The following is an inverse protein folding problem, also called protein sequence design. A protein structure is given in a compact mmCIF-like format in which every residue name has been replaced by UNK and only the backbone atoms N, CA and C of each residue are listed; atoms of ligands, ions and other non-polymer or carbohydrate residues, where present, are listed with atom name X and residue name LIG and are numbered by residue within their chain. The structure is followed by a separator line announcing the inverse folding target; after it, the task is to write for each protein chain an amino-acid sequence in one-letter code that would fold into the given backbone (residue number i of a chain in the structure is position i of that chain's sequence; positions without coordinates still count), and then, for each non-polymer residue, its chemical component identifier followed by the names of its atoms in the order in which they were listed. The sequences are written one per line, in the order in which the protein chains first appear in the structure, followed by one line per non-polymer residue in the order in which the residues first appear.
data_IF_267259959716
#
_entry.id   IF_267259959716
#
_cell.length_a   1.000
_cell.length_b   1.000
_cell.length_c   1.000
_cell.angle_alpha   90.00
_cell.angle_beta   90.00
_cell.angle_gamma   90.00
#
_symmetry.space_group_name_H-M   'P 1'
#
loop_
_entity.id
_entity.type
_entity.pdbx_description
1 polymer ?
#
# COMPACT_ATOMS: atom_id res chain seq x y z
N UNK A 1 71.63 34.91 -52.14
CA UNK A 1 71.01 33.54 -52.35
C UNK A 1 69.62 33.98 -52.72
N UNK A 2 68.82 33.75 -54.18
CA UNK A 2 67.63 33.81 -54.28
C UNK A 2 67.66 32.46 -54.93
N UNK A 3 65.75 32.76 -54.43
CA UNK A 3 64.90 31.61 -55.19
C UNK A 3 63.40 30.67 -54.18
N UNK A 4 62.85 31.44 -53.93
CA UNK A 4 61.64 31.15 -55.14
C UNK A 4 61.06 29.83 -55.11
N UNK A 5 59.64 29.44 -55.60
CA UNK A 5 59.21 28.67 -55.94
C UNK A 5 59.41 27.08 -55.29
N UNK A 6 57.82 26.57 -54.86
CA UNK A 6 57.16 25.97 -55.79
C UNK A 6 55.31 25.64 -55.47
N UNK A 7 54.49 26.51 -56.11
CA UNK A 7 52.54 26.39 -55.61
C UNK A 7 52.78 24.87 -56.36
N UNK A 8 52.30 24.39 -55.00
CA UNK A 8 51.05 23.00 -55.09
C UNK A 8 49.93 23.35 -54.45
N UNK A 9 48.77 23.46 -55.69
CA UNK A 9 47.34 23.67 -55.27
C UNK A 9 46.93 22.38 -55.46
N UNK A 10 46.37 22.18 -53.88
CA UNK A 10 45.52 21.06 -53.31
C UNK A 10 43.63 21.35 -53.10
N UNK A 11 42.84 21.02 -54.34
CA UNK A 11 41.80 20.76 -54.32
C UNK A 11 41.20 20.34 -53.25
N UNK A 12 40.63 20.77 -52.47
CA UNK A 12 39.79 20.38 -50.83
C UNK A 12 38.16 20.44 -51.85
N UNK A 13 37.91 19.21 -52.00
CA UNK A 13 36.55 18.57 -52.12
C UNK A 13 35.36 19.39 -51.37
N UNK A 14 34.32 20.14 -51.47
CA UNK A 14 33.32 20.36 -50.40
C UNK A 14 32.41 18.76 -50.52
N UNK A 15 32.21 18.75 -49.48
CA UNK A 15 31.57 17.25 -48.49
C UNK A 15 30.08 18.06 -48.03
N UNK A 16 29.25 17.31 -48.46
CA UNK A 16 27.76 17.40 -48.11
C UNK A 16 27.46 17.37 -46.46
N UNK A 17 27.14 18.65 -45.92
CA UNK A 17 26.08 18.32 -44.68
C UNK A 17 26.28 17.32 -43.97
N UNK A 18 27.02 17.17 -42.81
CA UNK A 18 27.25 16.56 -41.55
C UNK A 18 25.76 17.62 -40.66
N UNK A 19 24.76 17.04 -41.15
CA UNK A 19 23.29 17.47 -40.05
C UNK A 19 23.26 16.67 -38.67
N UNK A 20 24.13 17.47 -37.75
CA UNK A 20 24.21 17.25 -36.15
C UNK A 20 22.68 17.05 -36.01
N UNK A 21 22.33 15.78 -35.61
CA UNK A 21 20.74 15.87 -35.13
C UNK A 21 21.16 15.89 -33.29
N UNK A 22 21.42 17.50 -33.29
CA UNK A 22 21.08 17.73 -31.66
C UNK A 22 19.71 17.48 -31.18
N UNK A 23 19.90 16.21 -30.61
CA UNK A 23 18.86 15.97 -29.90
C UNK A 23 19.08 17.01 -28.47
N UNK A 24 18.34 17.91 -28.58
CA UNK A 24 17.85 18.95 -27.24
C UNK A 24 16.93 17.55 -26.52
N UNK A 25 17.22 17.27 -25.51
CA UNK A 25 16.45 16.93 -24.60
C UNK A 25 15.55 18.56 -23.83
N UNK A 26 14.97 18.68 -24.71
CA UNK A 26 14.00 20.22 -23.90
C UNK A 26 13.25 19.01 -22.95
N UNK A 27 13.98 19.86 -21.54
CA UNK A 27 13.90 19.74 -20.24
C UNK A 27 12.55 20.49 -19.79
N UNK A 28 11.58 20.41 -20.24
CA UNK A 28 10.16 20.79 -20.76
C UNK A 28 9.02 19.63 -20.61
N UNK A 29 8.99 18.84 -19.51
CA UNK A 29 8.14 18.15 -19.33
C UNK A 29 8.19 17.29 -18.14
N UNK A 30 8.95 17.43 -17.89
CA UNK A 30 9.31 16.49 -15.97
C UNK A 30 8.41 17.44 -15.07
N UNK A 31 7.25 17.54 -15.01
CA UNK A 31 6.21 18.41 -14.00
C UNK A 31 6.04 17.81 -12.82
N UNK A 32 7.17 18.59 -12.05
CA UNK A 32 7.40 17.47 -11.26
C UNK A 32 6.24 18.34 -9.88
N UNK A 33 5.59 19.39 -9.84
CA UNK A 33 4.23 19.53 -9.30
C UNK A 33 2.83 19.32 -9.85
N UNK A 34 2.40 18.64 -9.54
CA UNK A 34 0.79 18.16 -8.77
C UNK A 34 1.18 16.91 -7.81
N UNK A 35 1.68 17.20 -6.27
CA UNK A 35 0.98 16.36 -5.49
C UNK A 35 -0.69 16.52 -5.39
N UNK A 36 -0.89 15.21 -6.11
CA UNK A 36 -2.64 15.24 -5.75
C UNK A 36 -2.99 15.90 -4.80
N UNK A 37 -3.92 16.64 -5.23
CA UNK A 37 -4.81 18.18 -3.80
C UNK A 37 -5.28 16.81 -3.03
N UNK A 38 -5.08 16.98 -1.50
CA UNK A 38 -5.73 16.35 -0.59
C UNK A 38 -7.18 15.31 -0.75
N UNK A 39 -8.26 16.21 -2.03
CA UNK A 39 -9.34 15.85 -2.12
C UNK A 39 -9.26 14.58 -2.90
N UNK A 40 -8.34 14.39 -4.11
CA UNK A 40 -8.34 13.82 -5.13
C UNK A 40 -7.48 12.48 -4.61
N UNK A 41 -6.50 12.69 -3.93
CA UNK A 41 -6.08 11.46 -3.04
C UNK A 41 -6.96 10.60 -2.70
N UNK A 42 -7.84 11.55 -0.99
CA UNK A 42 -8.64 10.58 -0.61
C UNK A 42 -9.74 9.75 -1.14
N UNK A 43 -9.94 10.25 -2.63
CA UNK A 43 -10.92 10.09 -3.33
C UNK A 43 -11.07 8.59 -3.94
N UNK A 44 -9.33 8.58 -4.38
CA UNK A 44 -8.64 7.43 -5.09
C UNK A 44 -8.48 6.40 -3.41
N UNK A 45 -8.15 6.88 -2.64
CA UNK A 45 -7.98 5.67 -1.91
C UNK A 45 -9.93 5.35 -1.24
N UNK A 46 -10.69 6.13 -0.88
CA UNK A 46 -11.92 5.56 -0.60
C UNK A 46 -12.53 4.48 -1.75
N UNK A 47 -12.35 5.00 -2.92
CA UNK A 47 -13.11 4.08 -4.35
C UNK A 47 -12.01 2.72 -3.90
N UNK A 48 -11.24 2.59 -3.80
CA UNK A 48 -9.98 1.36 -3.42
C UNK A 48 -10.33 1.19 -2.24
N UNK A 49 -10.76 1.06 -1.18
CA UNK A 49 -11.54 1.19 0.29
C UNK A 49 -12.77 0.25 0.10
N UNK A 50 -13.24 1.02 -0.67
CA UNK A 50 -14.85 0.03 -1.29
C UNK A 50 -14.24 -0.83 -1.98
N UNK A 51 -14.00 -0.98 -3.15
CA UNK A 51 -13.48 -2.08 -4.35
C UNK A 51 -12.02 -2.24 -4.02
N UNK A 52 -11.76 -3.13 -3.47
CA UNK A 52 -10.10 -3.79 -3.82
C UNK A 52 -9.84 -3.99 -5.29
N UNK A 53 -10.96 -4.26 -5.76
CA UNK A 53 -10.43 -5.07 -7.63
C UNK A 53 -10.47 -3.07 -8.16
N UNK A 54 -11.08 -1.95 -7.59
CA UNK A 54 -11.22 -0.80 -8.59
C UNK A 54 -10.33 0.07 -7.99
N UNK A 55 -8.98 -0.59 -7.45
CA UNK A 55 -7.42 0.27 -7.03
C UNK A 55 -6.54 0.21 -8.18
N UNK A 56 -6.51 1.46 -8.78
CA UNK A 56 -6.07 1.96 -9.80
C UNK A 56 -4.51 2.36 -9.48
N UNK A 57 -4.27 2.69 -8.75
CA UNK A 57 -3.25 3.01 -8.23
C UNK A 57 -2.17 1.82 -7.45
N UNK A 58 -1.09 2.14 -8.23
CA UNK A 58 -0.02 0.76 -7.70
C UNK A 58 0.51 1.35 -5.94
N UNK A 59 0.41 2.53 -5.50
CA UNK A 59 0.95 2.99 -4.27
C UNK A 59 0.03 2.15 -2.88
N UNK A 60 -1.34 2.11 -3.04
CA UNK A 60 -2.11 1.47 -2.34
C UNK A 60 -2.54 0.07 -2.45
N UNK A 61 -2.00 -0.80 -4.05
CA UNK A 61 -1.98 -1.79 -3.75
C UNK A 61 -1.54 -2.86 -2.96
N UNK A 62 -2.32 -3.62 -2.19
CA UNK A 62 -1.67 -4.37 -1.60
C UNK A 62 -1.07 -5.91 -1.78
N UNK A 63 0.41 -6.01 -1.90
CA UNK A 63 1.01 -6.96 -2.73
C UNK A 63 0.69 -8.44 -1.91
N UNK A 64 0.43 -8.46 -0.12
CA UNK A 64 -0.28 -9.56 0.10
C UNK A 64 -2.30 -9.50 0.55
N UNK A 65 -2.80 -10.20 0.18
CA UNK A 65 -4.08 -10.06 0.21
C UNK A 65 -4.42 -10.65 1.50
N UNK A 66 -5.07 -9.89 2.71
CA UNK A 66 -5.13 -10.81 3.86
C UNK A 66 -6.87 -11.53 3.61
N UNK A 67 -7.04 -12.42 3.97
CA UNK A 67 -8.60 -12.88 3.96
C UNK A 67 -8.60 -12.83 5.05
N UNK A 68 -10.58 -12.73 5.58
CA UNK A 68 -10.58 -12.65 6.54
C UNK A 68 -10.52 -14.29 8.24
N UNK A 69 -9.90 -15.23 7.46
CA UNK A 69 -9.66 -16.29 7.92
C UNK A 69 -8.21 -15.76 8.27
N UNK A 70 -7.61 -14.94 7.86
CA UNK A 70 -6.27 -14.84 8.60
C UNK A 70 -6.48 -13.74 9.59
N UNK A 71 -7.18 -12.83 9.63
CA UNK A 71 -7.69 -11.73 10.68
C UNK A 71 -8.04 -12.35 11.63
N UNK A 72 -8.83 -13.26 11.34
CA UNK A 72 -9.49 -14.77 12.51
C UNK A 72 -8.11 -15.16 13.29
N UNK A 73 -7.42 -15.45 12.77
CA UNK A 73 -6.15 -16.47 13.29
C UNK A 73 -5.19 -15.41 13.60
N UNK A 74 -5.09 -14.08 13.88
CA UNK A 74 -4.24 -12.84 14.50
C UNK A 74 -4.90 -12.97 15.47
N UNK A 75 -6.36 -13.16 16.02
CA UNK A 75 -7.01 -12.98 17.16
C UNK A 75 -7.66 -11.70 17.40
N UNK A 76 -7.65 -11.20 16.29
CA UNK A 76 -8.42 -9.82 16.13
C UNK A 76 -9.62 -9.65 16.16
N UNK A 77 -10.97 -10.97 15.57
CA UNK A 77 -11.89 -10.79 15.20
C UNK A 77 -12.58 -12.24 16.47
N UNK A 78 -13.30 -12.07 17.15
CA UNK A 78 -13.84 -13.27 17.28
C UNK A 78 -15.10 -13.83 16.44
N UNK A 79 -15.54 -14.83 15.91
CA UNK A 79 -16.17 -15.43 15.00
C UNK A 79 -17.25 -15.73 16.17
N UNK A 80 -18.24 -14.71 16.11
CA UNK A 80 -19.65 -14.80 16.22
C UNK A 80 -19.79 -16.30 16.05
N UNK A 81 -20.52 -16.90 17.37
CA UNK A 81 -20.31 -19.08 16.52
C UNK A 81 -22.10 -18.72 15.73
N UNK A 82 -21.68 -19.42 14.64
CA UNK A 82 -22.83 -19.87 13.80
C UNK A 82 -23.46 -20.43 14.47
N UNK A 83 -24.84 -20.22 15.07
CA UNK A 83 -25.66 -20.92 15.89
C UNK A 83 -25.90 -22.82 15.38
N UNK A 84 -25.77 -23.50 16.37
CA UNK A 84 -25.90 -24.92 15.91
C UNK A 84 -26.74 -25.46 14.74
N UNK A 85 -26.35 -25.70 14.23
CA UNK A 85 -27.01 -26.77 13.11
C UNK A 85 -27.44 -27.84 13.96
N UNK A 86 -28.77 -27.57 13.98
CA UNK A 86 -29.98 -28.60 14.42
C UNK A 86 -29.72 -29.37 13.95
N UNK A 87 -28.89 -31.16 14.85
CA UNK A 87 -29.44 -32.26 14.38
C UNK A 87 -30.52 -32.75 14.27
N UNK A 88 -31.57 -33.22 13.45
CA UNK A 88 -32.88 -33.43 13.95
C UNK A 88 -33.91 -33.68 12.70
N UNK A 89 -33.81 -33.02 11.42
CA UNK A 89 -34.59 -32.64 10.55
C UNK A 89 -34.21 -34.16 9.66
N UNK A 90 -34.80 -35.28 8.95
CA UNK A 90 -34.11 -36.07 8.20
C UNK A 90 -34.40 -35.39 6.66
N UNK A 91 -33.28 -35.52 6.05
CA UNK A 91 -32.67 -35.28 4.77
C UNK A 91 -33.34 -35.46 3.77
N UNK A 92 -34.98 -34.90 3.36
CA UNK A 92 -35.49 -35.10 2.31
C UNK A 92 -34.53 -33.69 0.93
N UNK A 93 -34.22 -34.68 0.19
CA UNK A 93 -33.24 -34.07 -0.88
C UNK A 93 -33.66 -32.93 -1.61
N UNK A 94 -32.81 -31.64 -0.77
CA UNK A 94 -32.55 -30.24 -1.17
C UNK A 94 -31.11 -29.75 -1.83
N UNK A 95 -31.06 -29.19 -2.75
CA UNK A 95 -29.99 -29.68 -3.62
C UNK A 95 -28.63 -28.86 -3.07
N UNK A 96 -27.63 -29.81 -3.81
CA UNK A 96 -26.44 -29.25 -3.39
C UNK A 96 -26.16 -27.90 -4.33
N UNK A 97 -26.91 -26.83 -3.87
CA UNK A 97 -26.49 -25.35 -4.14
C UNK A 97 -25.19 -24.74 -3.38
N UNK A 98 -23.86 -24.80 -3.86
CA UNK A 98 -23.24 -23.51 -3.68
C UNK A 98 -22.41 -23.34 -2.00
N UNK A 99 -21.75 -24.40 -2.06
CA UNK A 99 -20.79 -24.28 -1.01
C UNK A 99 -19.11 -23.60 -1.67
N UNK A 100 -19.39 -22.92 -2.98
CA UNK A 100 -18.13 -22.07 -3.59
C UNK A 100 -17.97 -20.98 -3.79
N UNK A 101 -18.36 -20.47 -2.66
CA UNK A 101 -18.08 -19.27 -2.12
C UNK A 101 -16.86 -18.95 -1.33
N UNK A 102 -16.29 -18.76 -1.85
CA UNK A 102 -14.54 -18.30 -1.64
C UNK A 102 -15.03 -17.63 -0.18
N UNK A 103 -14.56 -17.18 0.10
CA UNK A 103 -14.49 -15.95 1.58
C UNK A 103 -14.06 -14.90 0.90
N UNK A 104 -14.77 -13.83 0.51
CA UNK A 104 -14.33 -12.80 -0.47
C UNK A 104 -12.74 -12.24 0.17
N UNK A 105 -12.14 -11.67 -0.39
CA UNK A 105 -11.09 -10.54 0.17
C UNK A 105 -11.59 -9.62 0.49
N UNK A 106 -11.52 -9.39 2.34
CA UNK A 106 -11.67 -7.97 2.81
C UNK A 106 -11.01 -7.27 2.09
N UNK A 107 -11.22 -5.71 1.88
CA UNK A 107 -11.03 -4.17 1.36
C UNK A 107 -9.82 -4.05 2.47
N UNK A 108 -8.80 -4.44 1.42
CA UNK A 108 -7.12 -3.69 2.04
C UNK A 108 -6.56 -2.84 1.41
N UNK A 109 -5.86 -1.94 1.62
CA UNK A 109 -4.72 -0.85 1.82
C UNK A 109 -3.66 -1.56 2.22
N UNK A 110 -2.38 -1.08 1.27
CA UNK A 110 -0.85 -1.24 1.61
C UNK A 110 -1.27 0.48 2.40
N UNK A 111 -0.73 0.95 3.51
CA UNK A 111 -0.67 2.18 3.82
C UNK A 111 1.36 2.06 4.11
N UNK A 112 1.96 2.52 2.91
CA UNK A 112 3.36 3.07 2.99
C UNK A 112 3.68 3.96 4.36
N UNK A 113 3.71 3.51 5.28
CA UNK A 113 3.59 4.77 6.33
C UNK A 113 5.49 4.65 6.93
N UNK A 114 6.01 5.80 6.69
CA UNK A 114 7.77 6.02 6.40
C UNK A 114 7.75 6.39 8.08
N UNK A 115 8.60 5.45 8.78
CA UNK A 115 8.81 5.64 10.44
C UNK A 115 10.86 5.80 9.98
N UNK A 116 10.98 6.26 11.10
CA UNK A 116 12.59 6.77 11.29
C UNK A 116 13.05 5.05 11.52
N UNK A 117 13.97 4.95 11.67
CA UNK A 117 14.75 3.16 11.57
C UNK A 117 14.94 3.39 13.65
N UNK A 118 14.26 1.97 13.90
CA UNK A 118 14.25 2.03 15.47
C UNK A 118 12.44 2.56 15.98
N UNK A 119 12.06 3.47 15.05
CA UNK A 119 11.42 4.11 15.82
C UNK A 119 9.48 4.15 15.31
N UNK A 120 8.61 4.45 16.23
CA UNK A 120 7.76 4.01 16.22
C UNK A 120 6.67 5.69 16.33
N UNK A 121 7.58 6.74 15.38
CA UNK A 121 7.01 8.05 15.64
C UNK A 121 6.48 8.78 14.26
N UNK A 122 5.57 8.82 14.07
CA UNK A 122 4.86 9.02 12.98
C UNK A 122 5.49 10.85 12.38
N UNK A 123 6.60 10.82 10.93
CA UNK A 123 6.65 11.69 10.53
C UNK A 123 5.42 12.62 10.19
N UNK A 124 5.93 13.86 9.76
CA UNK A 124 4.50 15.01 8.91
C UNK A 124 4.31 14.38 7.45
N UNK A 125 4.87 13.75 6.96
CA UNK A 125 4.65 12.89 5.93
C UNK A 125 3.66 12.00 5.54
N UNK A 126 3.91 11.22 7.03
CA UNK A 126 3.06 9.91 7.19
C UNK A 126 1.61 10.61 8.09
N UNK A 127 1.56 11.38 8.72
CA UNK A 127 0.31 12.18 9.00
C UNK A 127 -0.43 12.60 8.15
N UNK A 128 0.47 13.34 7.28
CA UNK A 128 -0.02 13.93 6.15
C UNK A 128 -1.15 12.67 5.40
N UNK A 129 -0.22 11.66 5.30
CA UNK A 129 -0.85 10.28 3.96
C UNK A 129 -2.39 9.59 4.81
N UNK A 130 -2.06 9.50 6.33
CA UNK A 130 -2.66 9.20 6.99
C UNK A 130 -4.15 9.77 7.65
N UNK A 131 -4.10 11.74 7.34
CA UNK A 131 -5.49 12.45 7.35
C UNK A 131 -5.72 12.30 6.41
N UNK A 132 -5.12 12.20 4.94
CA UNK A 132 -6.10 11.62 3.73
C UNK A 132 -6.71 10.45 4.02
N UNK A 133 -6.22 9.14 4.62
CA UNK A 133 -6.58 7.84 4.86
C UNK A 133 -7.96 8.66 5.44
N UNK A 134 -8.08 8.92 6.85
CA UNK A 134 -9.45 9.55 7.63
C UNK A 134 -10.30 10.52 6.71
N UNK A 135 -9.91 11.36 5.86
CA UNK A 135 -11.15 11.95 4.75
C UNK A 135 -11.88 10.83 4.19
N UNK A 136 -11.08 9.73 3.83
CA UNK A 136 -11.46 8.64 2.68
C UNK A 136 -12.52 7.71 3.59
N UNK A 137 -12.15 7.52 4.99
CA UNK A 137 -12.63 6.71 5.67
C UNK A 137 -13.99 7.44 6.56
N UNK A 138 -13.83 8.78 6.39
CA UNK A 138 -15.48 9.43 6.91
C UNK A 138 -16.31 8.87 5.81
N UNK A 139 -16.41 8.18 4.77
CA UNK A 139 -17.17 7.86 3.63
C UNK A 139 -18.53 6.96 4.44
N UNK A 140 -19.58 7.51 4.31
CA UNK A 140 -20.54 6.57 4.69
C UNK A 140 -20.67 5.43 4.96
N UNK A 141 -20.39 4.54 3.69
CA UNK A 141 -20.21 3.73 3.14
C UNK A 141 -19.20 2.57 4.10
N UNK A 142 -18.29 3.61 4.55
CA UNK A 142 -17.21 2.55 5.44
C UNK A 142 -17.60 3.21 7.36
N UNK A 143 -18.75 3.71 7.41
CA UNK A 143 -18.90 3.69 9.10
C UNK A 143 -19.29 2.33 9.41
N UNK A 144 -19.16 2.24 10.32
CA UNK A 144 -19.94 0.93 10.94
C UNK A 144 -18.35 -0.04 10.79
N UNK A 145 -17.63 0.02 10.08
CA UNK A 145 -16.49 -1.12 9.96
C UNK A 145 -15.51 -1.05 11.03
N UNK A 146 -15.14 -2.31 11.15
CA UNK A 146 -14.03 -2.47 12.49
C UNK A 146 -12.84 -1.96 11.29
N UNK A 147 -11.79 -1.52 11.76
CA UNK A 147 -10.39 -0.66 11.07
C UNK A 147 -9.21 -1.77 11.96
N UNK A 148 -8.62 -2.28 11.16
CA UNK A 148 -7.50 -3.30 11.54
C UNK A 148 -6.29 -2.92 10.75
N UNK A 149 -5.13 -2.51 11.88
CA UNK A 149 -3.91 -1.74 11.18
C UNK A 149 -2.84 -2.84 11.59
N UNK A 150 -2.02 -3.42 10.67
CA UNK A 150 -1.66 -5.02 10.48
C UNK A 150 0.00 -4.20 10.69
N UNK A 151 1.09 -4.14 10.99
CA UNK A 151 2.86 -3.40 10.82
C UNK A 151 3.22 -4.49 10.92
N UNK A 152 4.21 -4.47 9.54
CA UNK A 152 5.11 -5.32 9.09
C UNK A 152 6.82 -4.62 9.20
N UNK A 153 7.72 -5.61 8.81
CA UNK A 153 9.01 -5.43 9.40
C UNK A 153 9.68 -5.70 8.05
N UNK A 154 11.23 -5.17 7.64
CA UNK A 154 11.96 -6.15 6.90
C UNK A 154 12.50 -7.40 7.27
N UNK A 155 13.12 -8.31 6.86
CA UNK A 155 13.60 -9.90 7.56
C UNK A 155 15.08 -9.41 8.56
N UNK A 156 15.38 -8.38 8.93
CA UNK A 156 16.23 -7.94 9.35
C UNK A 156 16.40 -8.18 10.62
N UNK A 157 17.04 -8.86 11.83
CA UNK A 157 16.82 -8.96 13.07
C UNK A 157 16.03 -9.99 13.95
N UNK A 158 16.11 -9.77 15.45
CA UNK A 158 14.64 -11.05 15.52
C UNK A 158 13.85 -10.86 15.34
N UNK A 159 13.29 -12.11 15.58
CA UNK A 159 11.43 -12.49 15.17
C UNK A 159 10.66 -11.57 16.40
N UNK A 160 11.35 -12.19 17.61
CA UNK A 160 10.16 -11.18 19.00
C UNK A 160 10.31 -9.95 18.76
N UNK A 161 11.65 -9.26 18.13
CA UNK A 161 12.13 -8.02 18.07
C UNK A 161 10.85 -7.12 17.17
N UNK A 162 11.18 -7.91 16.02
CA UNK A 162 10.36 -7.46 14.56
C UNK A 162 8.43 -7.65 14.95
N UNK A 163 8.31 -8.28 15.98
CA UNK A 163 6.74 -8.47 16.29
C UNK A 163 6.74 -7.66 17.00
N UNK A 164 7.14 -7.44 18.10
CA UNK A 164 7.32 -6.16 18.80
C UNK A 164 7.26 -4.93 18.24
N UNK A 165 8.08 -4.28 17.54
CA UNK A 165 8.38 -2.93 16.84
C UNK A 165 7.35 -2.77 15.56
N UNK A 166 6.51 -3.37 15.05
CA UNK A 166 5.44 -4.16 14.28
C UNK A 166 4.39 -3.36 14.76
N UNK A 167 4.27 -3.93 16.36
CA UNK A 167 2.64 -3.65 16.78
C UNK A 167 2.94 -2.41 17.42
N UNK A 168 3.97 -1.83 17.56
CA UNK A 168 4.31 -0.53 17.97
C UNK A 168 4.00 0.52 17.20
N UNK A 169 4.60 0.32 15.91
CA UNK A 169 4.14 1.29 14.77
C UNK A 169 2.56 0.75 14.39
N UNK A 170 2.46 -0.18 14.61
CA UNK A 170 0.65 -0.13 14.35
C UNK A 170 -0.28 0.73 14.99
N UNK A 171 0.08 0.39 16.26
CA UNK A 171 -0.46 1.42 17.78
C UNK A 171 -0.36 2.34 17.30
N UNK A 172 1.10 2.86 16.60
CA UNK A 172 1.15 4.62 16.70
C UNK A 172 -0.14 5.02 15.63
N UNK A 173 -0.12 4.39 14.44
CA UNK A 173 -1.15 4.86 13.05
C UNK A 173 -2.71 4.73 13.52
N UNK A 174 -2.41 3.81 14.65
CA UNK A 174 -3.93 3.04 14.95
C UNK A 174 -4.70 4.37 15.91
N UNK A 175 -4.09 5.04 16.81
CA UNK A 175 -4.04 6.12 17.66
C UNK A 175 -4.28 7.25 16.81
N UNK A 176 -3.52 7.54 15.73
CA UNK A 176 -3.70 8.93 15.12
C UNK A 176 -4.82 9.22 14.51
N UNK A 177 -5.31 7.53 13.96
CA UNK A 177 -6.21 7.65 12.94
C UNK A 177 -7.85 7.66 14.46
N UNK A 178 -7.97 7.01 14.87
CA UNK A 178 -8.77 7.03 16.15
C UNK A 178 -9.13 8.46 16.48
N UNK A 179 -7.73 9.19 16.96
CA UNK A 179 -8.01 10.62 17.67
C UNK A 179 -8.70 11.46 16.53
N UNK A 180 -8.30 11.50 15.12
CA UNK A 180 -8.58 12.07 13.80
C UNK A 180 -9.79 11.70 14.11
N UNK A 181 -10.63 10.62 13.18
CA UNK A 181 -11.81 10.11 13.13
C UNK A 181 -12.91 10.26 14.54
N UNK A 182 -12.22 10.00 15.69
CA UNK A 182 -13.20 9.67 17.21
C UNK A 182 -13.78 8.39 16.86
N UNK A 183 -13.18 7.50 16.41
CA UNK A 183 -13.41 5.84 16.61
C UNK A 183 -13.66 6.12 18.36
N UNK A 184 -14.74 4.63 18.25
CA UNK A 184 -14.57 3.83 19.58
C UNK A 184 -13.42 3.00 19.39
N UNK A 185 -12.58 2.65 20.95
CA UNK A 185 -11.45 1.68 21.22
C UNK A 185 -12.28 0.19 20.40
N UNK A 186 -13.30 -0.02 20.43
CA UNK A 186 -14.08 -1.17 19.58
C UNK A 186 -14.22 -1.38 18.51
N UNK A 187 -13.74 -0.05 17.67
CA UNK A 187 -14.04 -0.01 16.11
C UNK A 187 -12.20 -0.17 15.28
N UNK A 188 -11.24 -0.06 16.23
CA UNK A 188 -10.15 -0.11 15.90
C UNK A 188 -8.84 -1.42 16.56
N UNK A 189 -8.50 -2.00 16.01
CA UNK A 189 -7.15 -2.54 16.29
C UNK A 189 -5.97 -2.79 15.66
N UNK A 190 -5.02 -2.96 16.53
CA UNK A 190 -3.71 -2.96 15.93
C UNK A 190 -3.11 -3.87 16.37
N UNK A 191 -2.19 -4.58 15.04
CA UNK A 191 -1.27 -6.05 15.55
C UNK A 191 0.00 -5.80 14.98
N UNK A 192 1.41 -6.87 15.35
CA UNK A 192 2.24 -6.47 14.67
C UNK A 192 2.60 -8.13 14.07
N UNK A 193 2.63 -8.48 13.28
CA UNK A 193 3.26 -9.53 12.38
C UNK A 193 4.88 -9.75 11.96
N UNK A 194 5.71 -8.53 12.23
CA UNK A 194 7.13 -8.89 12.07
C UNK A 194 7.18 -9.04 10.50
N UNK A 195 8.07 -9.88 10.36
CA UNK A 195 8.33 -10.03 8.89
C UNK A 195 7.13 -11.62 8.60
N UNK A 196 6.52 -12.27 9.39
CA UNK A 196 5.78 -13.34 8.50
C UNK A 196 5.02 -13.03 7.43
N UNK A 197 4.80 -11.87 7.20
CA UNK A 197 3.87 -11.61 5.74
C UNK A 197 4.74 -10.58 4.74
N UNK A 198 5.85 -10.75 4.34
CA UNK A 198 6.43 -9.61 3.54
C UNK A 198 6.02 -9.68 2.39
N UNK A 199 6.06 -8.24 2.04
CA UNK A 199 5.52 -8.13 0.38
C UNK A 199 5.86 -8.65 -0.43
N UNK A 200 7.46 -8.43 -0.35
CA UNK A 200 8.48 -8.84 -0.88
C UNK A 200 9.27 -10.08 -0.62
N UNK A 201 9.01 -11.26 -0.69
CA UNK A 201 9.73 -11.89 -0.18
C UNK A 201 10.87 -12.66 -1.28
N UNK A 202 11.20 -11.85 -2.26
CA UNK A 202 12.52 -12.04 -2.71
C UNK A 202 13.97 -11.35 -2.44
N UNK A 203 13.38 -10.22 -1.95
CA UNK A 203 13.98 -9.51 -0.95
C UNK A 203 13.87 -9.37 0.44
N UNK A 204 13.67 -9.84 1.37
CA UNK A 204 13.74 -9.86 3.13
C UNK A 204 13.59 -8.35 3.12
N UNK A 205 15.12 -7.73 3.01
CA UNK A 205 15.43 -6.51 3.50
C UNK A 205 14.74 -5.63 3.28
N UNK A 206 14.14 -5.36 1.64
CA UNK A 206 13.18 -4.58 0.67
C UNK A 206 13.04 -3.42 2.01
N UNK A 207 12.65 -1.87 1.54
CA UNK A 207 12.10 -1.11 2.24
C UNK A 207 10.54 -0.73 2.45
N UNK A 208 10.23 -1.54 0.75
CA UNK A 208 8.76 -1.60 1.07
C UNK A 208 8.41 -3.11 2.02
N UNK A 209 8.82 -3.58 2.51
CA UNK A 209 8.40 -4.66 3.58
C UNK A 209 8.10 -4.18 4.89
N UNK A 210 9.04 -2.73 5.51
CA UNK A 210 8.47 -1.77 6.49
C UNK A 210 7.02 -1.56 5.80
N UNK A 211 5.81 -1.69 6.20
CA UNK A 211 4.50 -1.44 5.81
C UNK A 211 3.79 -1.20 7.54
N UNK A 212 2.85 -0.70 6.88
CA UNK A 212 1.18 -0.94 8.12
C UNK A 212 -0.12 -0.93 6.89
N UNK A 213 -0.53 -2.22 7.10
CA UNK A 213 -1.37 -2.28 6.43
C UNK A 213 -2.54 -1.62 6.81
N UNK A 214 -3.86 -1.61 6.34
CA UNK A 214 -5.16 -1.19 6.83
C UNK A 214 -6.18 -2.70 6.06
N UNK A 215 -6.90 -3.10 6.98
CA UNK A 215 -7.76 -4.20 6.73
C UNK A 215 -9.04 -3.37 7.28
N UNK A 216 -9.75 -3.64 6.22
CA UNK A 216 -11.63 -3.16 6.64
C UNK A 216 -12.19 -4.28 6.39
N UNK A 217 -13.59 -4.22 7.72
CA UNK A 217 -14.14 -5.70 8.22
C UNK A 217 -15.13 -5.01 8.31
N UNK A 218 -16.56 -5.36 7.28
CA UNK A 218 -17.69 -4.21 7.16
C UNK A 218 -18.20 -5.23 8.31
N UNK A 219 -19.04 -4.81 8.99
CA UNK A 219 -20.56 -5.24 9.62
C UNK A 219 -19.82 -6.15 11.07
N UNK A 220 -18.77 -6.04 11.99
CA UNK A 220 -17.75 -6.38 12.91
C UNK A 220 -18.82 -6.11 14.43
#
# INVERSE_FOLDING_TARGET
MTKSLYLAAFAATVLPGLAFAQSTVTLDSFSLDDDPKPDVAASEMRDCLLDASACASNEFSGGTKFSLDDVVNLGVVERKPKPPAVAGVPVAAIGVTDRTKAAEPLPTIDLEVLFAYDSDQLSPQAMAKLSTLASALADPQLQGSKLIFIGHTDGVGSAVYNRELSRRRADSVARYVRSTLRLSPSQIEAVGVGFDYLKNSRFPDAAENRRVQLVLVPGA
#
